data_IF_364250532913
#
_entry.id   IF_364250532913
#
_cell.length_a   1.000
_cell.length_b   1.000
_cell.length_c   1.000
_cell.angle_alpha   90.00
_cell.angle_beta   90.00
_cell.angle_gamma   90.00
#
_symmetry.space_group_name_H-M   'P 1'
#
loop_
_entity.id
_entity.type
_entity.pdbx_description
1 polymer ?
#
# COMPACT_ATOMS: atom_id res chain seq x y z
N UNK A 1 16.02 11.28 5.81
CA UNK A 1 14.85 9.41 6.00
C UNK A 1 14.02 9.88 6.28
N UNK A 2 12.95 10.63 6.21
CA UNK A 2 11.34 10.79 6.48
C UNK A 2 10.72 10.49 4.81
N UNK A 3 11.39 10.92 3.65
CA UNK A 3 11.49 11.17 2.36
C UNK A 3 10.70 9.66 2.09
N UNK A 4 11.96 8.49 2.08
CA UNK A 4 11.67 7.32 1.24
C UNK A 4 10.17 6.45 1.98
N UNK A 5 9.54 7.15 3.10
CA UNK A 5 8.39 6.61 3.79
C UNK A 5 7.07 6.92 3.13
N UNK A 6 7.24 8.59 2.71
CA UNK A 6 6.37 9.60 1.98
C UNK A 6 5.95 8.89 0.81
N UNK A 7 7.54 9.14 -0.06
CA UNK A 7 7.68 8.02 -1.23
C UNK A 7 7.13 6.66 -1.92
N UNK A 8 7.59 5.49 -0.95
CA UNK A 8 6.99 4.64 -0.84
C UNK A 8 5.36 4.72 -0.55
N UNK A 9 4.84 5.69 0.33
CA UNK A 9 3.73 5.58 -0.08
C UNK A 9 2.80 6.05 -0.72
N UNK A 10 3.24 7.22 -1.28
CA UNK A 10 2.64 7.68 -3.24
C UNK A 10 2.83 7.33 -4.14
N UNK A 11 3.66 6.23 -3.88
CA UNK A 11 3.90 5.29 -4.80
C UNK A 11 2.96 4.07 -5.23
N UNK A 12 3.03 3.95 -3.81
CA UNK A 12 1.88 2.77 -3.50
C UNK A 12 0.32 3.14 -3.66
N UNK A 13 -0.27 4.24 -3.49
CA UNK A 13 -1.16 5.17 -3.76
C UNK A 13 -1.12 4.95 -5.37
N UNK A 14 -0.37 5.81 -6.27
CA UNK A 14 -0.37 5.85 -7.58
C UNK A 14 -0.42 4.41 -8.19
N UNK A 15 0.03 3.32 -7.73
CA UNK A 15 -0.31 1.86 -8.22
C UNK A 15 -1.39 1.50 -8.45
N UNK A 16 -2.29 1.63 -6.86
CA UNK A 16 -3.37 1.36 -6.26
C UNK A 16 -4.57 1.67 -7.57
N UNK A 17 -4.53 3.05 -7.39
CA UNK A 17 -5.06 4.31 -8.33
C UNK A 17 -4.88 4.00 -9.56
N UNK A 18 -3.81 3.43 -10.39
CA UNK A 18 -4.02 2.78 -11.44
C UNK A 18 -4.25 1.70 -11.92
N UNK A 19 -4.45 0.78 -10.76
CA UNK A 19 -5.55 -0.47 -10.81
C UNK A 19 -6.96 -0.31 -10.50
N UNK A 20 -7.34 0.83 -10.79
CA UNK A 20 -8.84 0.95 -10.28
C UNK A 20 -9.49 0.91 -8.60
N UNK A 21 -8.01 0.67 -7.75
CA UNK A 21 -8.60 0.42 -6.26
C UNK A 21 -8.12 1.86 -5.86
N UNK A 22 -9.00 2.29 -4.97
CA UNK A 22 -8.83 3.06 -3.82
C UNK A 22 -9.00 2.80 -2.42
N UNK A 23 -8.08 3.13 -1.61
CA UNK A 23 -8.39 2.94 -0.01
C UNK A 23 -8.88 3.94 0.33
N UNK A 24 -10.49 3.62 1.80
CA UNK A 24 -11.04 4.37 2.63
C UNK A 24 -9.90 5.59 3.56
N UNK A 25 -8.51 5.07 3.35
CA UNK A 25 -7.61 6.17 3.82
C UNK A 25 -5.93 4.88 3.41
N UNK A 26 -5.00 6.04 3.46
CA UNK A 26 -3.75 4.83 3.08
C UNK A 26 -2.69 6.45 3.90
N UNK A 27 -2.18 5.96 4.64
CA UNK A 27 -1.33 7.09 5.54
C UNK A 27 -0.03 6.22 6.09
N UNK A 28 0.83 7.34 6.97
CA UNK A 28 1.61 7.18 7.65
C UNK A 28 1.26 6.92 9.23
N UNK A 29 2.04 5.59 9.87
CA UNK A 29 1.31 5.45 11.23
C UNK A 29 2.18 6.42 12.35
N UNK A 30 1.41 7.47 12.75
CA UNK A 30 1.95 8.28 13.56
C UNK A 30 2.83 7.90 14.88
N UNK A 31 2.83 7.09 15.80
CA UNK A 31 3.32 6.11 16.32
C UNK A 31 4.43 5.66 15.99
N UNK A 32 4.72 5.32 14.94
CA UNK A 32 6.05 4.23 14.18
C UNK A 32 6.52 5.93 13.66
N UNK A 33 6.33 6.72 13.64
CA UNK A 33 6.92 8.31 12.89
C UNK A 33 7.21 9.09 14.13
N UNK A 34 6.64 9.15 15.44
CA UNK A 34 7.49 9.84 16.45
C UNK A 34 7.96 8.64 17.12
N UNK A 35 8.45 7.73 16.76
CA UNK A 35 9.68 7.13 17.78
C UNK A 35 11.26 6.97 16.85
N UNK A 36 11.79 7.62 17.84
CA UNK A 36 13.33 7.39 17.75
C UNK A 36 14.52 6.13 16.96
N UNK A 37 13.60 4.95 17.23
CA UNK A 37 14.33 3.96 17.11
C UNK A 37 13.04 3.09 15.77
N UNK A 38 12.31 3.49 15.21
CA UNK A 38 11.41 2.56 15.21
C UNK A 38 11.64 2.83 13.46
N UNK A 39 11.38 1.70 12.92
CA UNK A 39 10.80 1.68 11.11
C UNK A 39 9.81 2.19 10.76
N UNK A 40 9.70 3.46 9.95
CA UNK A 40 8.10 3.58 10.01
C UNK A 40 7.51 2.91 9.15
N UNK A 41 6.19 2.94 9.39
CA UNK A 41 5.26 2.03 8.61
C UNK A 41 4.36 3.02 8.28
N UNK A 42 3.63 2.23 7.00
CA UNK A 42 2.43 2.74 6.32
C UNK A 42 1.15 2.00 6.36
N UNK A 43 0.19 2.54 6.79
CA UNK A 43 -0.73 2.38 7.50
C UNK A 43 -1.80 1.91 5.71
N UNK A 44 -1.90 0.66 5.95
CA UNK A 44 -3.20 0.64 4.89
C UNK A 44 -4.78 0.55 5.30
N UNK A 45 -5.22 1.45 5.02
CA UNK A 45 -6.59 1.74 5.69
C UNK A 45 -7.78 0.41 5.40
N UNK A 46 -9.18 0.37 6.17
CA UNK A 46 -9.83 -0.24 6.34
C UNK A 46 -10.36 -0.59 4.77
N UNK A 47 -10.16 -1.49 4.30
CA UNK A 47 -10.81 -2.11 2.32
C UNK A 47 -12.59 -2.76 3.19
N UNK A 48 -13.36 -2.12 1.75
CA UNK A 48 -14.55 -3.11 2.04
C UNK A 48 -14.53 -4.22 0.68
N UNK A 49 -15.73 -4.99 0.93
CA UNK A 49 -15.54 -6.15 0.15
C UNK A 49 -15.22 -6.19 -1.24
N UNK A 50 -15.82 -5.11 -1.58
CA UNK A 50 -15.27 -4.79 -3.57
C UNK A 50 -13.77 -4.64 -3.76
N UNK A 51 -13.23 -3.62 -2.59
CA UNK A 51 -11.59 -3.01 -2.66
C UNK A 51 -10.98 -4.46 -2.24
N UNK A 52 -11.42 -5.15 -1.61
CA UNK A 52 -10.29 -6.99 -1.01
C UNK A 52 -10.79 -7.86 -2.55
N UNK A 53 -11.52 -7.19 -2.80
CA UNK A 53 -11.67 -8.15 -4.52
C UNK A 53 -10.62 -8.11 -5.83
N UNK A 54 -10.66 -6.83 -5.62
CA UNK A 54 -10.23 -6.34 -6.33
C UNK A 54 -8.64 -6.26 -6.34
N UNK A 55 -8.41 -6.06 -5.21
CA UNK A 55 -6.97 -6.03 -4.56
C UNK A 55 -6.49 -7.55 -4.63
N UNK A 56 -7.37 -8.31 -4.33
CA UNK A 56 -7.15 -10.19 -4.05
C UNK A 56 -6.67 -10.53 -5.63
N UNK A 57 -7.52 -10.02 -6.52
CA UNK A 57 -7.71 -10.25 -8.18
C UNK A 57 -5.75 -9.92 -8.88
N UNK A 58 -5.42 -8.88 -8.23
CA UNK A 58 -4.96 -7.37 -8.93
C UNK A 58 -3.34 -8.92 -8.55
N UNK A 59 -3.40 -8.75 -6.95
CA UNK A 59 -2.11 -9.59 -6.73
C UNK A 59 -1.77 -10.85 -7.11
N UNK A 60 -3.26 -11.87 -7.31
CA UNK A 60 -2.58 -12.78 -8.22
C UNK A 60 -2.41 -13.04 -9.72
N UNK A 61 -2.92 -12.02 -10.27
CA UNK A 61 -2.54 -12.05 -11.95
C UNK A 61 -0.46 -11.51 -11.67
N UNK A 62 -0.81 -10.45 -10.56
CA UNK A 62 0.77 -10.23 -10.63
C UNK A 62 1.85 -11.72 -9.88
N UNK A 63 1.23 -12.27 -9.81
CA UNK A 63 1.83 -13.92 -9.30
C UNK A 63 2.44 -14.65 -9.95
N UNK A 64 0.96 -14.73 -11.02
CA UNK A 64 1.28 -15.33 -11.83
C UNK A 64 2.19 -14.75 -13.17
N UNK A 65 2.24 -13.82 -13.31
CA UNK A 65 3.41 -12.59 -14.27
C UNK A 65 4.93 -13.13 -13.86
N UNK A 66 5.19 -13.49 -12.69
CA UNK A 66 6.41 -13.52 -11.52
C UNK A 66 6.41 -14.60 -11.77
N UNK A 67 5.82 -15.65 -12.33
CA UNK A 67 6.29 -17.40 -11.91
C UNK A 67 6.46 -17.55 -13.75
N UNK A 68 6.60 -16.47 -14.65
CA UNK A 68 6.75 -17.23 -15.88
C UNK A 68 8.34 -16.53 -16.25
N UNK A 69 8.69 -15.64 -15.23
CA UNK A 69 10.08 -14.81 -15.79
C UNK A 69 11.03 -15.46 -14.88
#
# INVERSE_FOLDING_TARGET
MTNLVQDARDELDAALRANGITLPSLGLDPMTMAARNACPLVNLGRCNVQTVELLTAVLRRAAERQKID
#
